data_IF_028430281924
#
_entry.id   IF_028430281924
#
_cell.length_a   1.000
_cell.length_b   1.000
_cell.length_c   1.000
_cell.angle_alpha   90.00
_cell.angle_beta   90.00
_cell.angle_gamma   90.00
#
_symmetry.space_group_name_H-M   'P 1'
#
loop_
_entity.id
_entity.type
_entity.pdbx_description
1 polymer ?
#
# COMPACT_ATOMS: atom_id res chain seq x y z
N UNK A 1 -28.17 -0.45 0.90
CA UNK A 1 -26.70 -0.52 0.71
C UNK A 1 -26.17 -0.08 -1.11
N UNK A 2 -25.50 1.04 -1.14
CA UNK A 2 -25.23 0.60 -3.08
C UNK A 2 -24.01 -0.53 -2.85
N UNK A 3 -24.27 -1.02 -3.68
CA UNK A 3 -23.55 -2.59 -4.09
C UNK A 3 -22.03 -2.39 -4.67
N UNK A 4 -21.55 -1.32 -4.69
CA UNK A 4 -20.33 -1.21 -5.14
C UNK A 4 -19.59 -0.16 -4.56
N UNK A 5 -18.03 -0.24 -5.03
CA UNK A 5 -16.81 0.53 -4.64
C UNK A 5 -16.05 1.57 -5.26
N UNK A 6 -15.58 2.25 -4.93
CA UNK A 6 -14.66 3.11 -5.67
C UNK A 6 -13.34 1.80 -5.94
N UNK A 7 -12.83 1.16 -4.84
CA UNK A 7 -11.65 0.52 -4.44
C UNK A 7 -11.96 -1.19 -4.19
N UNK A 8 -11.35 -1.75 -4.45
CA UNK A 8 -11.46 -3.43 -4.05
C UNK A 8 -11.06 -3.59 -3.27
N UNK A 9 -11.52 -4.82 -2.58
CA UNK A 9 -11.06 -5.58 -0.83
C UNK A 9 -9.45 -5.30 -1.00
N UNK A 10 -9.18 -5.58 -1.90
CA UNK A 10 -7.86 -5.92 -1.97
C UNK A 10 -6.93 -4.74 -1.80
N UNK A 11 -7.36 -3.23 -2.19
CA UNK A 11 -6.78 -1.97 -2.34
C UNK A 11 -7.21 -1.89 -1.17
N UNK A 12 -8.29 -1.84 -0.39
CA UNK A 12 -8.37 -1.59 1.21
C UNK A 12 -7.70 -1.90 2.10
N UNK A 13 -7.17 -3.30 1.92
CA UNK A 13 -6.24 -4.54 3.11
C UNK A 13 -4.77 -3.76 2.69
N UNK A 14 -4.41 -3.81 1.30
CA UNK A 14 -3.03 -3.01 1.02
C UNK A 14 -2.87 -1.39 1.49
N UNK A 15 -3.94 -1.07 1.20
CA UNK A 15 -4.18 0.47 1.79
C UNK A 15 -4.18 0.63 3.79
N UNK A 16 -4.92 -0.32 4.09
CA UNK A 16 -4.43 -0.54 5.95
C UNK A 16 -3.13 -1.16 6.29
N UNK A 17 -2.15 -2.22 5.63
CA UNK A 17 -1.00 -2.36 5.92
C UNK A 17 -0.30 -1.52 5.64
N UNK A 18 -0.30 -0.41 4.54
CA UNK A 18 0.74 0.64 4.37
C UNK A 18 0.71 1.52 5.31
N UNK A 19 -0.60 1.99 5.80
CA UNK A 19 -1.01 2.52 7.28
C UNK A 19 -0.24 2.14 8.58
N UNK A 20 -0.52 0.98 8.51
CA UNK A 20 -0.65 0.30 10.25
C UNK A 20 0.61 -1.21 9.50
N UNK A 21 1.54 -1.17 9.76
CA UNK A 21 2.42 -2.25 9.19
C UNK A 21 2.37 -3.33 9.65
N UNK A 22 1.78 -3.22 11.40
CA UNK A 22 2.07 -4.55 12.00
C UNK A 22 0.16 -4.82 12.13
N UNK A 23 -0.55 -4.40 11.37
CA UNK A 23 -2.03 -4.65 12.20
C UNK A 23 -1.85 -6.20 11.57
N UNK A 24 -2.97 -6.88 12.53
CA UNK A 24 -3.08 -7.87 12.66
C UNK A 24 -4.65 -8.27 11.53
N UNK A 25 -4.40 -9.92 10.84
CA UNK A 25 -5.56 -10.45 10.56
C UNK A 25 -6.77 -10.43 10.76
N UNK A 26 -7.04 -10.25 12.02
CA UNK A 26 -7.91 -10.12 12.67
C UNK A 26 -8.72 -8.55 13.02
N UNK A 27 -7.70 -7.61 13.36
CA UNK A 27 -8.17 -5.84 13.00
C UNK A 27 -8.27 -5.81 11.81
N UNK A 28 -7.68 -6.66 10.62
CA UNK A 28 -7.93 -6.05 9.09
C UNK A 28 -9.63 -6.64 9.29
N UNK A 29 -9.56 -8.06 9.37
CA UNK A 29 -11.47 -8.40 9.27
C UNK A 29 -12.15 -7.81 10.22
N UNK A 30 -12.18 -6.88 11.30
CA UNK A 30 -12.94 -6.49 11.83
C UNK A 30 -13.22 -4.75 11.01
N UNK A 31 -11.71 -3.96 10.63
CA UNK A 31 -11.63 -2.91 9.67
C UNK A 31 -12.62 -2.99 8.70
N UNK A 32 -12.30 -3.75 7.32
CA UNK A 32 -12.94 -3.54 6.50
C UNK A 32 -14.56 -4.79 6.18
N UNK A 33 -14.33 -5.68 7.27
CA UNK A 33 -16.08 -5.85 7.62
C UNK A 33 -16.14 -7.19 6.30
N UNK A 34 -15.02 -8.14 6.72
CA UNK A 34 -14.70 -9.08 5.59
C UNK A 34 -14.27 -10.51 6.69
N UNK A 35 -13.84 -12.01 6.31
CA UNK A 35 -13.93 -12.71 7.10
C UNK A 35 -12.45 -12.40 7.01
N UNK A 36 -11.80 -13.18 8.18
CA UNK A 36 -10.69 -13.33 8.07
C UNK A 36 -9.86 -14.53 7.39
N UNK A 37 -10.48 -15.22 6.78
CA UNK A 37 -10.07 -16.32 5.83
C UNK A 37 -9.82 -15.45 4.47
N UNK A 38 -11.21 -14.55 4.16
CA UNK A 38 -10.94 -13.44 2.68
C UNK A 38 -9.40 -12.60 3.36
N UNK A 39 -9.32 -12.35 4.41
CA UNK A 39 -8.22 -11.16 4.47
C UNK A 39 -6.80 -12.31 4.16
N UNK A 40 -7.08 -13.41 4.72
CA UNK A 40 -5.67 -14.10 4.37
C UNK A 40 -5.42 -14.24 2.60
N UNK A 41 -6.64 -14.65 1.90
CA UNK A 41 -6.79 -14.57 0.85
C UNK A 41 -6.04 -13.83 -0.29
N UNK A 42 -6.10 -12.46 0.59
CA UNK A 42 -5.89 -10.94 -0.47
C UNK A 42 -4.55 -11.06 -0.17
N UNK A 43 -4.09 -11.26 1.40
CA UNK A 43 -2.89 -10.90 1.71
C UNK A 43 -1.96 -11.98 0.86
N UNK A 44 -2.49 -13.21 0.63
CA UNK A 44 -1.82 -13.99 -0.40
C UNK A 44 -1.95 -13.78 -1.28
N UNK A 45 -2.37 -13.22 -2.15
CA UNK A 45 -2.63 -12.54 -3.60
C UNK A 45 -1.72 -11.10 -3.77
N UNK A 46 -1.21 -10.24 -2.85
CA UNK A 46 -0.52 -9.24 -2.65
C UNK A 46 1.17 -9.39 -2.43
N UNK A 47 0.97 -11.03 -1.72
CA UNK A 47 2.29 -11.09 -1.66
C UNK A 47 3.28 -11.87 -2.56
N UNK A 48 2.12 -12.90 -3.17
CA UNK A 48 2.39 -13.66 -4.52
C UNK A 48 2.81 -12.22 -5.74
N UNK A 49 2.04 -11.33 -5.63
CA UNK A 49 2.35 -10.27 -6.55
C UNK A 49 3.41 -9.24 -6.65
N UNK A 50 3.66 -9.55 -4.99
CA UNK A 50 4.88 -8.31 -4.93
C UNK A 50 4.68 -7.24 -4.41
N UNK A 51 3.53 -6.91 -4.38
CA UNK A 51 3.12 -6.20 -3.57
C UNK A 51 3.62 -5.77 -2.41
N UNK A 52 3.60 -6.31 -1.42
CA UNK A 52 4.03 -6.09 -0.32
C UNK A 52 5.13 -7.87 0.16
N UNK A 53 5.87 -7.45 1.10
CA UNK A 53 6.77 -8.26 1.85
C UNK A 53 6.25 -8.76 3.06
N UNK A 54 6.16 -10.01 3.49
CA UNK A 54 6.25 -9.92 5.04
C UNK A 54 7.46 -10.15 5.93
N UNK A 55 7.50 -9.69 6.99
CA UNK A 55 8.66 -9.86 7.90
C UNK A 55 8.59 -10.27 8.98
N UNK A 56 9.24 -10.94 9.67
CA UNK A 56 8.78 -11.80 10.86
C UNK A 56 9.67 -10.49 11.90
N UNK A 57 9.06 -10.56 12.94
CA UNK A 57 9.59 -9.51 14.20
C UNK A 57 9.38 -10.08 15.04
N UNK A 58 10.14 -11.01 15.60
CA UNK A 58 9.82 -11.85 17.10
C UNK A 58 8.27 -12.85 16.79
N UNK A 59 7.74 -12.43 17.68
CA UNK A 59 6.23 -12.97 17.76
C UNK A 59 5.58 -12.59 16.62
N UNK A 60 5.92 -11.06 16.19
CA UNK A 60 4.75 -10.66 15.19
C UNK A 60 5.29 -10.40 14.01
N UNK A 61 4.49 -10.04 13.00
CA UNK A 61 4.70 -9.84 11.51
C UNK A 61 4.69 -8.50 11.41
N UNK A 62 5.80 -7.87 10.38
CA UNK A 62 5.45 -6.78 9.71
C UNK A 62 5.09 -6.90 8.49
N UNK A 63 4.59 -5.76 7.27
CA UNK A 63 4.38 -5.72 5.96
C UNK A 63 5.16 -4.32 5.27
N UNK A 64 5.75 -4.91 4.65
CA UNK A 64 6.78 -3.87 3.99
C UNK A 64 6.09 -3.56 2.50
N UNK A 65 5.29 -2.67 2.47
CA UNK A 65 4.96 -2.36 0.55
C UNK A 65 5.76 -1.98 -0.25
N UNK A 66 5.57 -2.68 -1.05
CA UNK A 66 6.53 -1.94 -2.66
C UNK A 66 5.72 -0.76 -3.57
N UNK A 67 6.08 0.27 -3.46
CA UNK A 67 5.18 1.06 -3.76
C UNK A 67 5.57 1.55 -5.42
N UNK A 68 6.25 0.80 -5.57
CA UNK A 68 7.17 0.79 -7.22
C UNK A 68 6.38 0.18 -7.58
N UNK A 69 6.17 -0.96 -7.75
CA UNK A 69 5.24 -1.73 -8.68
C UNK A 69 4.05 -1.33 -9.24
N UNK A 70 3.85 -1.40 -10.35
CA UNK A 70 2.76 -0.94 -11.50
C UNK A 70 1.20 -1.62 -11.03
N UNK A 71 0.12 -0.96 -11.28
CA UNK A 71 -1.35 -1.89 -10.75
C UNK A 71 -1.34 -2.81 -12.28
N UNK A 72 -2.28 -3.58 -11.59
CA UNK A 72 -2.39 -5.36 -12.69
C UNK A 72 -3.48 -4.24 -13.34
N UNK A 73 -4.47 -3.77 -13.60
CA UNK A 73 -5.23 -3.42 -14.44
C UNK A 73 -4.73 -3.10 -15.31
N UNK A 74 -5.19 -3.50 -16.64
CA UNK A 74 -4.56 -3.03 -17.94
C UNK A 74 -4.87 -1.21 -18.23
N UNK A 75 -5.61 -0.98 -17.94
CA UNK A 75 -5.70 0.60 -18.17
C UNK A 75 -4.82 1.26 -17.22
N UNK A 76 -4.22 0.97 -16.06
CA UNK A 76 -3.37 1.17 -14.94
C UNK A 76 -2.01 0.79 -14.41
N UNK A 77 -1.59 0.09 -15.91
CA UNK A 77 -0.33 -0.21 -15.75
C UNK A 77 0.66 0.56 -15.88
N UNK A 78 0.66 1.62 -15.88
CA UNK A 78 1.80 2.88 -16.10
C UNK A 78 1.66 3.61 -14.77
N UNK A 79 0.44 3.10 -13.93
CA UNK A 79 0.41 3.84 -12.32
C UNK A 79 0.73 2.90 -11.46
N UNK A 80 1.66 3.57 -10.47
CA UNK A 80 2.61 3.11 -9.43
C UNK A 80 1.87 2.69 -8.30
N UNK A 81 1.54 1.27 -7.39
CA UNK A 81 0.75 1.49 -6.39
C UNK A 81 1.13 2.07 -5.41
N UNK A 82 2.39 2.78 -5.04
CA UNK A 82 2.11 3.58 -3.76
C UNK A 82 1.67 5.08 -4.38
N UNK A 83 1.23 5.59 -5.38
CA UNK A 83 0.74 6.66 -5.73
C UNK A 83 -0.53 6.81 -5.75
N UNK A 84 -1.13 5.25 -5.75
CA UNK A 84 -2.88 5.34 -5.41
C UNK A 84 -2.79 5.06 -3.82
N UNK A 85 -2.06 4.93 -3.52
CA UNK A 85 -1.92 4.46 -1.92
C UNK A 85 -2.11 6.12 -1.01
N UNK A 86 -1.31 7.18 -1.58
CA UNK A 86 -1.16 7.88 -1.07
C UNK A 86 -2.39 8.66 -1.40
N UNK A 87 -3.17 8.59 -2.41
CA UNK A 87 -4.09 9.27 -2.61
C UNK A 87 -5.22 8.68 -1.54
N UNK A 88 -4.90 7.45 -1.03
CA UNK A 88 -5.94 7.04 -0.03
C UNK A 88 -5.86 7.23 1.60
N UNK A 89 -4.75 8.19 1.31
CA UNK A 89 -4.49 8.19 2.80
C UNK A 89 -3.11 7.92 3.62
N UNK A 90 -2.19 7.12 2.50
CA UNK A 90 -1.01 6.53 3.01
C UNK A 90 0.09 7.63 3.14
N UNK A 91 0.32 7.83 4.05
CA UNK A 91 1.74 9.04 4.08
C UNK A 91 3.18 8.20 4.15
N UNK A 92 3.69 8.18 2.62
CA UNK A 92 4.92 7.31 2.16
C UNK A 92 6.29 8.03 3.00
N UNK A 93 6.82 7.29 4.05
CA UNK A 93 7.86 7.83 4.33
C UNK A 93 8.99 7.99 3.38
N UNK A 94 9.36 9.43 2.69
CA UNK A 94 10.64 9.53 2.15
C UNK A 94 11.81 9.96 3.11
N UNK A 95 12.81 9.97 2.28
CA UNK A 95 14.38 10.28 2.75
C UNK A 95 14.05 12.28 2.47
N UNK A 96 14.32 13.06 3.71
CA UNK A 96 14.22 14.73 3.21
C UNK A 96 15.17 14.67 2.17
N UNK A 97 14.64 15.49 1.33
CA UNK A 97 15.72 15.85 0.19
C UNK A 97 16.79 16.73 0.56
N UNK A 98 18.03 16.77 0.17
CA UNK A 98 19.20 17.45 0.32
C UNK A 98 19.09 18.46 -0.42
N UNK A 99 19.69 19.94 0.16
CA UNK A 99 19.41 21.02 -0.65
C UNK A 99 20.52 20.84 -1.92
N UNK A 100 21.35 19.56 -2.02
CA UNK A 100 21.92 19.43 -3.28
C UNK A 100 21.41 19.25 -4.07
N UNK A 101 20.36 18.13 -3.93
CA UNK A 101 19.53 17.16 -4.24
C UNK A 101 18.49 18.19 -5.13
N UNK A 102 17.94 19.16 -4.66
CA UNK A 102 17.14 20.24 -4.94
C UNK A 102 17.52 20.81 -6.16
N UNK A 103 19.23 20.90 -5.70
CA UNK A 103 19.86 21.73 -6.82
C UNK A 103 19.55 20.98 -8.25
N UNK A 104 20.16 19.61 -8.24
CA UNK A 104 20.36 19.14 -9.48
C UNK A 104 19.03 18.54 -9.93
N UNK A 105 17.98 18.50 -9.14
CA UNK A 105 17.11 18.31 -9.84
C UNK A 105 16.02 19.77 -10.69
N UNK A 106 16.26 20.35 -9.94
CA UNK A 106 16.44 21.95 -11.14
C UNK A 106 15.32 22.81 -10.62
N UNK A 107 15.62 23.08 -9.15
CA UNK A 107 14.44 23.35 -8.22
C UNK A 107 14.17 24.66 -8.34
N UNK A 108 14.69 25.53 -9.08
CA UNK A 108 14.69 26.73 -9.66
C UNK A 108 13.18 26.92 -10.28
N UNK A 109 12.86 25.59 -10.75
CA UNK A 109 11.31 25.23 -11.48
C UNK A 109 10.23 25.23 -10.24
N UNK A 110 10.57 25.10 -9.57
CA UNK A 110 9.88 25.06 -8.12
C UNK A 110 8.91 26.18 -7.34
N UNK A 111 9.54 27.18 -8.39
CA UNK A 111 9.13 28.80 -7.49
C UNK A 111 9.19 29.51 -9.33
#
# INVERSE_FOLDING_TARGET
MPGWKFVTNHALVLCQIAQHPRITIRELSLMIGITEKAIHRIITDLETDGYITKIREGRRLRYRINPNLYLRDEMLQDKAVGDLLEVLGWKRRRRPIQKRELVALGAKALF
#
